data_IF_768174700005
#
_entry.id   IF_768174700005
#
_cell.length_a   1.000
_cell.length_b   1.000
_cell.length_c   1.000
_cell.angle_alpha   90.00
_cell.angle_beta   90.00
_cell.angle_gamma   90.00
#
_symmetry.space_group_name_H-M   'P 1'
#
loop_
_entity.id
_entity.type
_entity.pdbx_description
1 polymer ?
#
# COMPACT_ATOMS: atom_id res chain seq x y z
N UNK A 1 1.36 -7.58 17.86
CA UNK A 1 -0.15 -8.46 17.48
C UNK A 1 -0.13 -8.77 19.15
N UNK A 2 0.78 -8.96 19.95
CA UNK A 2 0.25 -9.30 21.55
C UNK A 2 -0.23 -7.69 22.08
N UNK A 3 -0.08 -6.68 21.98
CA UNK A 3 -0.43 -5.06 22.60
C UNK A 3 -1.86 -4.84 21.96
N UNK A 4 -2.58 -5.51 20.48
CA UNK A 4 -4.10 -5.77 20.09
C UNK A 4 -5.05 -6.67 21.06
N UNK A 5 -4.39 -7.94 21.57
CA UNK A 5 -4.61 -9.17 22.30
C UNK A 5 -5.33 -8.75 23.53
N UNK A 6 -3.85 -7.58 23.96
CA UNK A 6 -4.20 -7.08 25.54
C UNK A 6 -4.87 -6.37 25.86
N UNK A 7 -5.70 -5.26 24.77
CA UNK A 7 -6.70 -4.72 24.19
C UNK A 7 -8.11 -5.49 24.96
N UNK A 8 -8.03 -6.51 24.27
CA UNK A 8 -9.76 -7.39 24.32
C UNK A 8 -9.94 -7.93 25.43
N UNK A 9 -8.90 -8.56 26.25
CA UNK A 9 -8.82 -9.50 27.15
C UNK A 9 -8.85 -9.16 28.49
N UNK A 10 -8.61 -7.95 28.78
CA UNK A 10 -9.13 -7.42 30.45
C UNK A 10 -10.39 -7.14 30.49
N UNK A 11 -10.85 -8.11 31.31
CA UNK A 11 -12.04 -8.05 32.20
C UNK A 11 -13.62 -7.63 31.44
N UNK A 12 -14.23 -8.59 30.93
CA UNK A 12 -15.69 -8.39 31.06
C UNK A 12 -16.28 -8.32 32.18
N UNK A 13 -16.68 -7.04 32.19
CA UNK A 13 -17.63 -6.60 33.58
C UNK A 13 -19.12 -6.63 32.79
N UNK A 14 -19.50 -7.68 33.26
CA UNK A 14 -20.97 -8.07 32.81
C UNK A 14 -22.47 -7.28 33.28
N UNK A 15 -21.99 -6.27 34.40
CA UNK A 15 -22.78 -5.47 35.00
C UNK A 15 -22.29 -3.77 35.68
N UNK A 16 -22.68 -2.74 34.83
CA UNK A 16 -22.29 -2.09 35.55
C UNK A 16 -22.29 -0.97 37.26
N UNK A 17 -23.18 -2.18 37.69
CA UNK A 17 -22.70 -1.49 38.97
C UNK A 17 -21.33 -2.01 40.21
N UNK A 18 -20.84 -3.08 38.79
CA UNK A 18 -19.47 -3.04 39.24
C UNK A 18 -18.56 -1.99 39.80
N UNK A 19 -18.73 -0.87 38.59
CA UNK A 19 -18.12 0.07 38.31
C UNK A 19 -17.34 1.05 39.28
N UNK A 20 -16.78 0.63 40.43
CA UNK A 20 -16.38 1.49 41.90
C UNK A 20 -15.40 1.76 41.54
N UNK A 21 -14.54 3.06 42.42
CA UNK A 21 -13.37 3.20 42.50
C UNK A 21 -12.78 2.77 42.64
N UNK A 22 -12.37 1.59 43.24
CA UNK A 22 -11.20 0.64 43.25
C UNK A 22 -10.75 -0.52 42.02
N UNK A 23 -12.40 -0.72 40.94
CA UNK A 23 -12.27 -1.23 39.97
C UNK A 23 -11.70 0.19 38.81
N UNK A 24 -12.60 0.75 38.68
CA UNK A 24 -11.57 2.13 37.85
C UNK A 24 -10.32 2.60 37.81
N UNK A 25 -9.84 2.53 39.01
CA UNK A 25 -8.18 2.61 38.85
C UNK A 25 -7.53 1.26 38.55
N UNK A 26 -8.68 0.05 38.34
CA UNK A 26 -7.54 -1.00 37.88
C UNK A 26 -8.00 -1.77 36.58
N UNK A 27 -9.23 -0.86 36.15
CA UNK A 27 -9.72 -1.42 35.07
C UNK A 27 -9.90 -0.12 33.79
N UNK A 28 -9.17 -0.39 32.69
CA UNK A 28 -8.88 0.69 31.73
C UNK A 28 -10.08 0.75 30.81
N UNK A 29 -10.86 -0.66 30.32
CA UNK A 29 -11.56 -0.54 29.37
C UNK A 29 -12.53 -1.65 30.49
N UNK A 30 -14.32 -1.52 29.53
CA UNK A 30 -15.51 -2.30 30.29
C UNK A 30 -15.38 -2.81 28.96
N UNK A 31 -16.74 -3.96 28.90
CA UNK A 31 -17.41 -4.78 28.01
C UNK A 31 -18.74 -4.48 28.79
N UNK A 32 -19.94 -4.09 28.74
CA UNK A 32 -21.07 -4.19 29.47
C UNK A 32 -21.96 -4.40 28.99
N UNK A 33 -23.10 -5.28 28.91
CA UNK A 33 -24.20 -5.55 28.47
C UNK A 33 -25.20 -4.61 29.35
N UNK A 34 -25.88 -3.80 28.74
CA UNK A 34 -26.75 -2.98 28.99
C UNK A 34 -28.60 -3.35 29.12
N UNK A 35 -29.45 -2.80 29.70
CA UNK A 35 -30.42 -2.59 29.47
C UNK A 35 -31.25 -2.01 28.62
N UNK A 36 -32.26 -0.87 28.76
CA UNK A 36 -32.84 -0.02 28.23
C UNK A 36 -31.60 1.52 28.29
N UNK A 37 -31.28 1.83 27.54
CA UNK A 37 -30.67 3.07 27.75
C UNK A 37 -31.05 4.37 27.14
N UNK A 38 -31.35 5.62 28.07
CA UNK A 38 -31.90 6.63 27.36
C UNK A 38 -31.20 7.96 27.33
N UNK A 39 -31.50 8.62 26.08
CA UNK A 39 -30.68 9.55 25.57
C UNK A 39 -30.75 10.64 26.63
N UNK A 40 -29.85 10.96 27.13
CA UNK A 40 -29.71 12.36 28.10
C UNK A 40 -29.85 13.92 27.55
N UNK A 41 -30.07 13.91 26.75
CA UNK A 41 -30.07 14.94 25.80
C UNK A 41 -28.96 16.09 25.67
N UNK A 42 -27.88 15.51 25.99
CA UNK A 42 -26.46 16.42 25.43
C UNK A 42 -25.57 15.33 25.07
N UNK A 43 -24.81 16.10 24.25
CA UNK A 43 -23.56 15.65 22.97
C UNK A 43 -22.59 15.92 23.52
N UNK A 44 -21.72 15.11 23.00
CA UNK A 44 -20.44 14.99 23.39
C UNK A 44 -19.76 15.92 21.91
N UNK A 45 -19.17 16.92 22.03
CA UNK A 45 -18.19 17.52 20.90
C UNK A 45 -16.56 17.56 21.43
N UNK A 46 -16.06 17.42 20.13
CA UNK A 46 -14.59 17.06 20.35
C UNK A 46 -14.29 18.40 18.92
N UNK A 47 -13.19 19.11 19.60
CA UNK A 47 -13.06 20.49 18.06
C UNK A 47 -14.42 20.98 17.66
N UNK A 48 -15.47 21.00 17.84
CA UNK A 48 -16.43 21.89 17.46
C UNK A 48 -17.22 20.38 17.04
N UNK A 49 -16.92 19.04 16.46
CA UNK A 49 -17.42 18.23 15.81
C UNK A 49 -18.16 17.01 16.79
N UNK A 50 -19.43 16.53 16.43
CA UNK A 50 -20.40 15.88 17.31
C UNK A 50 -19.43 14.33 17.32
N UNK A 51 -19.13 13.82 18.78
CA UNK A 51 -18.18 12.61 18.66
C UNK A 51 -19.29 11.68 19.15
N UNK A 52 -20.13 12.06 19.81
CA UNK A 52 -20.86 10.75 20.80
C UNK A 52 -22.37 11.80 21.87
N UNK A 53 -23.29 11.00 21.84
CA UNK A 53 -24.43 11.19 22.26
C UNK A 53 -24.43 10.32 24.00
N UNK A 54 -24.89 11.33 24.95
CA UNK A 54 -24.68 11.04 26.48
C UNK A 54 -25.79 10.22 26.56
N UNK A 55 -26.10 8.45 27.27
CA UNK A 55 -27.28 7.92 27.94
C UNK A 55 -27.12 7.66 28.73
N UNK A 56 -28.21 7.46 29.35
CA UNK A 56 -28.17 6.75 30.99
C UNK A 56 -28.84 5.58 31.32
N UNK A 57 -28.85 4.89 32.22
CA UNK A 57 -29.54 3.07 32.33
C UNK A 57 -29.88 3.65 34.37
N UNK A 58 -31.12 3.67 34.91
CA UNK A 58 -30.95 3.36 36.00
C UNK A 58 -31.02 1.53 36.39
N UNK A 59 -29.92 1.85 37.33
CA UNK A 59 -29.98 -0.05 37.41
C UNK A 59 -29.51 -0.28 39.20
N UNK A 60 -30.43 -1.04 39.93
CA UNK A 60 -30.55 -0.80 41.72
C UNK A 60 -30.52 0.58 42.56
N UNK A 61 -30.76 1.46 41.80
CA UNK A 61 -31.29 2.81 42.75
C UNK A 61 -29.89 3.83 42.35
N UNK A 62 -29.05 3.50 41.43
CA UNK A 62 -28.04 4.67 40.70
C UNK A 62 -28.10 4.86 39.49
N UNK A 63 -27.29 5.71 38.85
CA UNK A 63 -27.81 5.84 37.67
C UNK A 63 -26.17 6.02 36.90
N UNK A 64 -25.89 5.38 36.01
CA UNK A 64 -25.05 5.15 35.15
C UNK A 64 -25.07 5.33 34.16
N UNK A 65 -23.82 6.61 33.05
CA UNK A 65 -23.89 6.90 32.11
C UNK A 65 -22.76 6.46 30.84
N UNK A 66 -23.53 6.60 30.13
CA UNK A 66 -22.58 5.69 28.57
C UNK A 66 -22.39 7.33 27.12
N UNK A 67 -20.88 7.10 27.25
CA UNK A 67 -21.20 7.83 25.90
C UNK A 67 -21.16 7.25 25.02
N UNK A 68 -22.16 7.10 23.83
CA UNK A 68 -22.16 6.54 22.58
C UNK A 68 -21.39 7.07 21.66
N UNK A 69 -20.96 6.33 20.61
CA UNK A 69 -20.10 6.94 19.81
C UNK A 69 -21.77 7.30 18.38
N UNK A 70 -21.41 9.03 18.08
CA UNK A 70 -22.62 9.41 17.21
C UNK A 70 -22.40 8.65 15.30
N UNK A 71 -23.23 8.15 14.70
CA UNK A 71 -23.42 7.53 13.58
C UNK A 71 -23.63 9.22 12.69
N UNK A 72 -22.41 9.27 11.91
CA UNK A 72 -22.43 10.47 10.76
C UNK A 72 -24.16 10.55 10.21
N UNK A 73 -24.67 11.69 10.34
CA UNK A 73 -26.15 11.79 9.48
C UNK A 73 -27.18 11.37 10.44
N UNK A 74 -26.74 10.78 11.34
CA UNK A 74 -28.04 9.87 12.22
C UNK A 74 -28.03 10.92 13.81
N UNK A 75 -29.74 11.15 14.28
CA UNK A 75 -29.93 11.71 15.26
C UNK A 75 -29.38 10.78 16.62
N UNK A 76 -29.24 11.48 17.81
CA UNK A 76 -29.48 10.60 18.86
C UNK A 76 -30.79 9.67 18.92
N UNK A 77 -30.79 8.32 19.17
CA UNK A 77 -32.14 7.63 19.73
C UNK A 77 -32.38 7.77 20.80
N UNK A 78 -33.74 8.24 20.99
CA UNK A 78 -34.44 8.39 22.04
C UNK A 78 -34.16 7.02 23.35
N UNK A 79 -33.81 6.14 22.79
CA UNK A 79 -33.99 4.82 23.52
C UNK A 79 -32.54 3.63 22.97
N UNK A 80 -32.05 2.83 23.31
CA UNK A 80 -31.45 1.74 22.67
C UNK A 80 -31.63 0.81 23.88
N UNK A 81 -31.90 -0.43 23.43
CA UNK A 81 -32.19 -1.79 24.11
C UNK A 81 -30.99 -2.82 23.63
N UNK A 82 -30.80 -3.20 25.39
CA UNK A 82 -29.84 -4.84 25.13
C UNK A 82 -29.09 -4.73 24.35
N UNK A 83 -28.18 -3.16 24.44
CA UNK A 83 -26.70 -2.73 23.32
C UNK A 83 -25.34 -3.57 24.33
N UNK A 84 -24.48 -3.96 23.97
CA UNK A 84 -23.06 -4.19 24.37
C UNK A 84 -22.10 -2.91 23.96
N UNK A 85 -21.78 -2.46 24.87
CA UNK A 85 -21.13 -1.52 24.96
C UNK A 85 -19.48 -1.63 25.63
N UNK A 86 -18.20 -1.50 25.09
CA UNK A 86 -17.49 -1.62 24.41
C UNK A 86 -17.10 -0.05 25.10
N UNK A 87 -15.58 0.04 25.94
CA UNK A 87 -15.48 1.60 26.16
C UNK A 87 -14.55 1.66 26.93
N UNK A 88 -14.18 2.62 27.03
CA UNK A 88 -12.81 3.28 28.08
C UNK A 88 -13.62 3.98 29.65
N UNK A 89 -13.33 3.17 30.54
CA UNK A 89 -13.87 3.89 31.78
C UNK A 89 -12.96 5.24 32.27
N UNK A 90 -14.07 6.29 31.99
CA UNK A 90 -13.51 7.69 32.11
C UNK A 90 -14.01 7.98 33.57
N UNK A 91 -13.47 8.77 34.44
CA UNK A 91 -14.19 9.43 35.40
C UNK A 91 -14.88 10.83 35.06
N UNK A 92 -15.66 11.36 34.91
CA UNK A 92 -16.65 12.73 35.10
C UNK A 92 -15.80 14.09 35.81
N UNK A 93 -15.54 14.70 34.61
CA UNK A 93 -15.09 16.08 35.24
C UNK A 93 -16.47 16.90 35.66
N UNK A 94 -16.50 17.37 36.65
CA UNK A 94 -17.60 18.34 37.16
C UNK A 94 -18.08 19.03 36.14
N UNK A 95 -17.65 19.66 35.63
CA UNK A 95 -17.84 20.68 34.15
C UNK A 95 -19.08 19.76 33.47
N UNK A 96 -18.81 18.67 33.19
CA UNK A 96 -19.69 17.53 32.54
C UNK A 96 -20.78 17.11 33.50
N UNK A 97 -20.82 16.62 34.54
CA UNK A 97 -21.75 15.95 35.03
C UNK A 97 -22.60 16.83 35.97
N UNK A 98 -22.27 17.63 35.90
CA UNK A 98 -23.46 18.90 36.38
C UNK A 98 -24.18 19.19 35.64
N UNK A 99 -24.05 20.02 33.96
CA UNK A 99 -24.68 20.39 33.20
C UNK A 99 -25.66 18.89 32.78
N UNK A 100 -25.49 17.94 32.71
CA UNK A 100 -25.82 16.20 32.69
C UNK A 100 -27.06 16.05 33.44
N UNK A 101 -26.47 15.91 34.68
CA UNK A 101 -27.54 15.97 36.18
C UNK A 101 -28.84 16.68 35.95
N UNK A 102 -28.21 18.03 36.19
CA UNK A 102 -29.46 19.21 36.21
C UNK A 102 -30.28 18.76 34.83
N UNK A 103 -30.16 18.86 33.47
CA UNK A 103 -30.84 18.42 32.83
C UNK A 103 -31.53 17.75 32.95
N UNK A 104 -31.22 16.11 33.42
CA UNK A 104 -32.05 14.97 33.65
C UNK A 104 -32.84 14.88 34.48
N UNK A 105 -32.58 16.08 35.83
CA UNK A 105 -33.35 16.05 37.08
C UNK A 105 -34.40 16.98 36.28
N UNK A 106 -34.47 17.85 35.13
CA UNK A 106 -35.70 18.56 34.78
C UNK A 106 -36.16 17.83 33.53
N UNK A 107 -35.68 16.61 32.96
CA UNK A 107 -36.30 15.79 32.36
C UNK A 107 -37.34 14.85 33.05
N UNK A 108 -36.87 14.08 34.07
CA UNK A 108 -37.63 13.22 34.83
C UNK A 108 -38.44 13.69 35.99
N UNK A 109 -38.56 15.78 36.31
CA UNK A 109 -38.97 15.84 37.68
C UNK A 109 -38.30 15.53 38.72
N UNK A 110 -37.43 15.29 39.02
CA UNK A 110 -36.33 15.16 40.49
C UNK A 110 -35.52 16.19 40.48
N UNK A 111 -35.75 16.11 42.28
CA UNK A 111 -34.29 17.35 42.50
C UNK A 111 -33.08 16.85 41.97
N UNK A 112 -32.66 17.81 41.60
CA UNK A 112 -30.81 17.52 41.01
C UNK A 112 -29.85 17.44 42.00
N UNK A 113 -30.13 17.61 43.12
CA UNK A 113 -28.86 17.54 44.37
C UNK A 113 -29.08 15.86 44.61
N UNK A 114 -30.17 15.41 44.89
CA UNK A 114 -30.72 13.83 45.03
C UNK A 114 -30.34 13.01 43.53
N UNK A 115 -30.71 13.35 42.51
CA UNK A 115 -29.81 12.66 41.80
C UNK A 115 -28.28 13.02 41.38
N UNK A 116 -27.50 14.16 41.47
CA UNK A 116 -26.47 13.99 41.32
C UNK A 116 -25.99 13.11 42.63
N UNK A 117 -26.40 12.78 43.73
CA UNK A 117 -25.85 11.55 44.70
C UNK A 117 -26.13 10.36 44.50
N UNK A 118 -27.11 9.78 43.42
CA UNK A 118 -27.43 8.74 43.07
C UNK A 118 -26.70 7.86 41.60
N UNK A 119 -26.03 9.48 41.19
CA UNK A 119 -25.38 9.18 39.73
C UNK A 119 -23.56 8.72 40.30
N UNK A 120 -23.52 7.60 39.19
CA UNK A 120 -21.74 7.29 39.27
C UNK A 120 -20.50 8.26 39.14
N UNK A 121 -19.91 8.19 39.68
CA UNK A 121 -18.77 9.62 39.33
C UNK A 121 -18.09 8.91 38.01
N UNK A 122 -18.12 7.69 37.41
CA UNK A 122 -17.05 7.08 36.08
C UNK A 122 -18.15 6.78 35.15
N UNK A 123 -18.08 6.99 33.71
CA UNK A 123 -18.76 6.39 32.64
C UNK A 123 -17.92 5.72 31.57
N UNK A 124 -18.78 4.66 31.06
CA UNK A 124 -18.38 4.27 29.82
C UNK A 124 -18.54 4.88 29.11
N UNK A 125 -16.96 4.94 27.88
CA UNK A 125 -16.56 5.62 27.12
C UNK A 125 -16.38 5.07 26.04
N UNK A 126 -17.28 4.84 25.06
CA UNK A 126 -17.09 3.74 23.63
C UNK A 126 -16.17 5.02 22.32
N UNK A 127 -16.71 5.73 22.77
CA UNK A 127 -15.67 6.87 21.64
C UNK A 127 -14.44 6.75 21.72
N UNK A 128 -13.67 6.46 23.17
CA UNK A 128 -12.15 6.51 23.25
C UNK A 128 -11.69 5.25 22.66
N UNK A 129 -12.58 3.89 22.70
CA UNK A 129 -12.61 2.79 21.84
C UNK A 129 -12.39 2.63 20.69
N UNK A 130 -11.24 2.61 19.91
CA UNK A 130 -11.06 2.10 18.41
C UNK A 130 -11.31 0.84 18.27
N UNK A 131 -12.24 0.59 17.40
CA UNK A 131 -12.73 -0.77 16.90
C UNK A 131 -11.69 -1.25 15.92
N UNK A 132 -11.72 -2.55 15.93
CA UNK A 132 -11.05 -3.32 15.05
C UNK A 132 -10.76 -3.35 13.67
N UNK A 133 -11.71 -2.65 13.27
CA UNK A 133 -11.53 -2.00 11.31
C UNK A 133 -10.61 -0.75 11.66
N UNK A 134 -10.57 -0.13 12.67
CA UNK A 134 -10.15 1.07 12.76
C UNK A 134 -8.45 0.67 12.86
N UNK A 135 -8.18 -0.25 13.72
CA UNK A 135 -6.97 -0.76 14.04
C UNK A 135 -6.52 -1.26 13.19
N UNK A 136 -6.84 -2.45 12.01
CA UNK A 136 -6.43 -2.58 10.93
C UNK A 136 -6.09 -1.76 9.71
N UNK A 137 -7.20 -0.76 10.10
CA UNK A 137 -6.71 0.22 8.85
C UNK A 137 -5.58 1.06 9.10
N UNK A 138 -5.41 1.33 10.01
CA UNK A 138 -4.14 2.10 10.74
C UNK A 138 -2.76 1.20 10.71
N UNK A 139 -2.70 -0.19 11.08
CA UNK A 139 -1.76 -1.03 10.35
C UNK A 139 -1.61 -0.88 8.88
N UNK A 140 -2.56 -1.35 7.98
CA UNK A 140 -2.64 -1.04 6.67
C UNK A 140 -1.78 -0.01 5.77
N UNK A 141 -2.61 0.86 6.33
CA UNK A 141 -1.85 2.71 6.68
C UNK A 141 -0.56 2.67 6.50
N UNK A 142 -0.50 2.30 7.83
CA UNK A 142 1.41 2.21 8.29
C UNK A 142 2.23 1.35 7.24
N UNK A 143 1.61 0.55 7.14
CA UNK A 143 2.30 -0.99 5.97
C UNK A 143 2.64 0.32 4.97
N UNK A 144 1.95 0.69 3.99
CA UNK A 144 1.68 1.68 2.88
C UNK A 144 2.72 2.47 3.02
N UNK A 145 2.84 3.13 3.85
CA UNK A 145 3.66 4.29 3.89
C UNK A 145 4.94 4.10 4.44
N UNK A 146 5.27 2.51 5.15
CA UNK A 146 6.51 2.15 4.86
C UNK A 146 7.10 1.73 3.64
N UNK A 147 6.50 0.94 3.05
CA UNK A 147 6.36 0.80 1.59
C UNK A 147 6.89 1.63 0.90
N UNK A 148 6.20 2.70 1.06
CA UNK A 148 6.37 4.37 -0.07
C UNK A 148 7.94 4.68 0.41
N UNK A 149 8.34 4.49 1.89
CA UNK A 149 9.50 5.13 2.25
C UNK A 149 10.48 4.27 1.35
N UNK A 150 10.54 2.69 1.29
CA UNK A 150 11.46 1.80 0.91
C UNK A 150 11.39 1.79 -0.87
N UNK A 151 10.68 2.05 -0.98
CA UNK A 151 10.67 2.55 -2.59
C UNK A 151 11.20 3.94 -3.18
N UNK A 152 10.77 5.02 -2.22
CA UNK A 152 11.64 6.50 -2.40
C UNK A 152 13.49 5.91 -2.35
N UNK A 153 13.21 5.70 -1.02
CA UNK A 153 15.07 5.29 -0.77
C UNK A 153 15.37 4.85 -1.64
N UNK A 154 14.96 3.33 -2.46
CA UNK A 154 15.66 3.05 -3.68
C UNK A 154 16.16 4.05 -4.59
N UNK A 155 14.87 4.41 -5.31
CA UNK A 155 15.03 5.45 -6.02
C UNK A 155 15.89 6.20 -6.39
N UNK A 156 15.54 6.99 -5.18
CA UNK A 156 16.86 7.90 -4.70
C UNK A 156 18.44 7.46 -4.60
N UNK A 157 18.89 6.17 -4.28
CA UNK A 157 19.80 5.71 -4.28
C UNK A 157 20.29 5.43 -5.66
N UNK A 158 18.99 5.47 -6.88
CA UNK A 158 19.64 4.60 -8.08
C UNK A 158 20.16 6.19 -8.63
N UNK A 159 19.40 6.93 -8.23
CA UNK A 159 19.80 8.40 -8.92
C UNK A 159 20.85 9.36 -8.38
N UNK A 160 21.71 8.92 -6.84
CA UNK A 160 22.52 9.44 -6.83
C UNK A 160 23.95 8.46 -7.19
N UNK A 161 23.62 7.13 -7.05
CA UNK A 161 24.46 6.17 -7.66
C UNK A 161 24.14 5.09 -8.82
N UNK A 162 23.88 5.83 -10.07
CA UNK A 162 23.50 4.74 -11.01
C UNK A 162 24.54 3.32 -11.17
N UNK A 163 25.44 3.24 -10.95
CA UNK A 163 26.09 2.19 -10.49
C UNK A 163 25.59 0.97 -10.09
N UNK A 164 24.59 1.34 -9.03
CA UNK A 164 23.57 0.16 -8.43
C UNK A 164 22.05 -0.06 -9.06
N UNK A 165 22.04 0.29 -10.81
CA UNK A 165 21.17 0.10 -11.90
C UNK A 165 21.55 -1.48 -12.32
N UNK A 166 20.39 -2.19 -13.09
CA UNK A 166 20.78 -3.26 -13.25
C UNK A 166 21.40 -2.97 -14.55
N UNK A 167 20.89 -1.98 -15.39
CA UNK A 167 21.46 -1.67 -16.71
C UNK A 167 22.85 -1.23 -16.42
N UNK A 168 23.31 -0.47 -15.70
CA UNK A 168 24.92 -0.24 -15.69
C UNK A 168 25.80 -1.49 -15.03
N UNK A 169 25.27 -2.39 -14.10
CA UNK A 169 25.91 -3.39 -14.24
C UNK A 169 26.00 -4.92 -15.20
N UNK A 170 24.83 -4.64 -15.75
CA UNK A 170 25.15 -5.21 -17.22
C UNK A 170 26.18 -4.53 -18.48
N UNK A 171 26.27 -3.59 -18.50
CA UNK A 171 27.34 -2.47 -19.49
C UNK A 171 28.81 -2.80 -19.00
N UNK A 172 28.76 -3.27 -17.64
CA UNK A 172 30.11 -3.42 -17.60
C UNK A 172 30.71 -4.88 -17.55
N UNK A 173 30.03 -5.82 -18.55
CA UNK A 173 30.45 -6.77 -18.78
C UNK A 173 31.10 -6.69 -20.45
N UNK A 174 30.74 -5.35 -20.78
CA UNK A 174 30.97 -4.76 -22.55
C UNK A 174 32.06 -3.69 -22.29
N UNK A 175 32.60 -3.45 -20.88
CA UNK A 175 33.90 -2.00 -20.63
C UNK A 175 33.15 -1.54 -19.60
N UNK A 176 33.79 -0.07 -19.76
CA UNK A 176 33.73 0.98 -18.60
C UNK A 176 32.51 1.55 -19.13
N UNK A 177 31.32 1.26 -18.31
CA UNK A 177 30.04 1.89 -18.66
C UNK A 177 29.68 2.99 -18.58
N UNK A 178 30.65 3.60 -18.32
CA UNK A 178 30.68 5.58 -18.09
C UNK A 178 30.71 5.96 -19.42
N UNK A 179 32.16 5.18 -20.21
CA UNK A 179 32.46 5.63 -21.73
C UNK A 179 31.33 5.23 -22.72
N UNK A 180 30.61 4.31 -22.40
CA UNK A 180 30.01 3.35 -23.39
C UNK A 180 28.18 4.39 -23.24
N UNK A 181 27.88 4.57 -22.12
CA UNK A 181 26.98 5.79 -21.90
C UNK A 181 27.13 7.19 -22.55
N UNK A 182 28.28 7.65 -22.68
CA UNK A 182 28.69 8.56 -23.22
C UNK A 182 28.69 8.93 -24.84
N UNK A 183 29.29 7.24 -25.25
CA UNK A 183 29.34 7.29 -26.16
C UNK A 183 27.77 7.10 -26.83
N UNK A 184 26.97 6.13 -26.63
CA UNK A 184 25.38 5.89 -27.13
C UNK A 184 24.77 7.15 -26.76
N UNK A 185 24.91 8.40 -25.31
CA UNK A 185 24.70 9.97 -25.95
C UNK A 185 24.90 10.52 -27.01
N UNK A 186 25.85 10.58 -27.37
CA UNK A 186 26.61 11.10 -28.39
C UNK A 186 26.32 10.66 -30.08
N UNK A 187 25.68 9.08 -29.87
CA UNK A 187 25.65 8.73 -31.11
C UNK A 187 23.68 8.52 -31.35
N UNK A 188 23.16 9.30 -30.26
CA UNK A 188 21.81 9.25 -30.07
C UNK A 188 21.67 10.78 -30.62
N UNK A 189 22.51 11.35 -30.42
CA UNK A 189 22.53 13.09 -30.97
C UNK A 189 22.85 13.02 -32.20
N UNK A 190 23.48 12.12 -32.72
CA UNK A 190 24.36 12.55 -34.11
C UNK A 190 23.65 11.71 -34.84
N UNK A 191 22.96 10.28 -34.95
CA UNK A 191 22.56 9.60 -35.69
C UNK A 191 21.87 8.53 -35.13
N UNK A 192 20.50 8.69 -34.89
CA UNK A 192 19.05 7.66 -35.04
C UNK A 192 19.15 7.09 -36.52
N UNK A 193 19.36 5.55 -36.56
CA UNK A 193 18.72 4.37 -37.82
C UNK A 193 17.34 4.35 -37.26
N UNK A 194 16.52 4.47 -36.48
CA UNK A 194 15.57 3.67 -36.51
C UNK A 194 15.37 4.55 -34.96
N UNK A 195 13.57 5.13 -34.15
CA UNK A 195 13.40 5.30 -33.01
C UNK A 195 11.72 5.09 -33.15
N UNK A 196 11.54 4.11 -32.36
CA UNK A 196 10.10 3.89 -32.13
C UNK A 196 9.66 4.56 -30.68
N UNK A 197 8.11 4.38 -29.71
CA UNK A 197 8.13 4.49 -28.42
C UNK A 197 8.88 4.26 -27.60
N UNK A 198 9.80 3.14 -27.29
CA UNK A 198 10.58 2.73 -26.85
C UNK A 198 11.63 2.60 -26.72
N UNK A 199 12.42 1.94 -28.47
CA UNK A 199 13.34 2.16 -28.56
C UNK A 199 13.82 2.59 -29.92
N UNK A 200 14.99 2.81 -29.61
CA UNK A 200 16.14 3.86 -30.37
C UNK A 200 17.25 2.68 -31.01
N UNK A 201 17.65 2.76 -32.45
CA UNK A 201 18.57 1.76 -32.66
C UNK A 201 19.81 3.01 -33.20
N UNK A 202 20.49 2.85 -33.05
CA UNK A 202 21.89 3.60 -33.47
C UNK A 202 23.35 3.15 -34.34
N UNK A 203 23.75 3.59 -34.89
CA UNK A 203 25.28 2.57 -35.61
C UNK A 203 25.90 1.80 -34.45
N UNK A 204 25.64 1.60 -33.67
CA UNK A 204 26.62 0.70 -32.66
C UNK A 204 25.90 0.29 -31.46
N UNK A 205 24.28 0.73 -31.44
CA UNK A 205 24.14 0.35 -29.90
C UNK A 205 22.43 0.21 -30.30
N UNK A 206 21.38 -0.45 -29.54
CA UNK A 206 20.40 -1.16 -29.36
C UNK A 206 20.36 0.04 -28.19
N UNK A 207 19.59 0.41 -28.13
CA UNK A 207 18.80 1.34 -27.04
C UNK A 207 17.25 0.84 -26.70
N UNK A 208 16.33 0.43 -25.49
CA UNK A 208 15.22 0.31 -25.31
C UNK A 208 15.24 1.19 -23.53
N UNK A 209 14.13 1.80 -23.92
CA UNK A 209 13.61 2.36 -22.68
C UNK A 209 12.13 2.42 -22.59
N UNK A 210 11.40 1.20 -21.95
CA UNK A 210 10.49 1.04 -21.59
C UNK A 210 9.88 1.29 -20.26
N UNK A 211 8.76 1.61 -19.22
CA UNK A 211 8.50 1.39 -18.43
C UNK A 211 9.75 0.88 -17.24
N UNK A 212 9.42 -0.83 -18.10
CA UNK A 212 10.08 -1.65 -16.94
C UNK A 212 11.97 -2.09 -16.60
N UNK A 213 11.93 -1.83 -18.16
CA UNK A 213 13.28 -2.11 -18.74
C UNK A 213 14.42 -0.53 -19.33
N UNK A 214 15.12 -0.72 -18.91
CA UNK A 214 16.47 0.21 -19.37
C UNK A 214 17.46 -0.87 -20.21
N UNK A 215 17.70 -1.22 -21.61
CA UNK A 215 18.53 -2.11 -21.78
C UNK A 215 19.84 -1.09 -22.74
N UNK A 216 20.71 -1.37 -22.97
CA UNK A 216 21.77 -0.86 -23.78
C UNK A 216 22.67 -2.27 -24.24
N UNK A 217 22.67 -2.47 -26.17
CA UNK A 217 23.21 -3.33 -25.95
C UNK A 217 24.09 -2.90 -27.22
N UNK A 218 25.53 -3.63 -27.16
CA UNK A 218 26.05 -3.23 -28.10
C UNK A 218 26.07 -4.01 -29.11
N UNK A 219 25.81 -3.65 -30.40
CA UNK A 219 25.93 -4.28 -31.86
C UNK A 219 26.59 -5.10 -32.14
N UNK A 220 28.02 -4.58 -31.74
CA UNK A 220 28.89 -5.61 -32.19
C UNK A 220 29.24 -6.68 -31.52
N UNK A 221 28.57 -6.88 -30.16
CA UNK A 221 28.84 -7.49 -29.18
C UNK A 221 26.85 -8.98 -29.88
N UNK A 222 26.44 -8.57 -30.34
CA UNK A 222 24.60 -9.55 -30.63
C UNK A 222 25.62 -10.54 -31.44
N UNK A 223 24.89 -11.51 -30.83
CA UNK A 223 25.24 -13.07 -31.88
C UNK A 223 23.62 -13.27 -32.72
N UNK A 224 22.33 -13.12 -31.84
CA UNK A 224 21.56 -14.06 -32.52
C UNK A 224 20.38 -13.01 -31.94
N UNK A 225 19.48 -12.55 -33.08
CA UNK A 225 18.00 -12.01 -32.62
C UNK A 225 16.77 -12.70 -33.06
N UNK A 226 15.40 -13.20 -32.38
CA UNK A 226 14.68 -13.53 -33.08
C UNK A 226 13.33 -12.97 -32.05
N UNK A 227 12.13 -13.41 -32.66
CA UNK A 227 11.33 -12.65 -32.14
C UNK A 227 10.09 -13.86 -31.88
N UNK A 228 9.30 -13.60 -30.95
CA UNK A 228 8.05 -14.67 -30.83
C UNK A 228 6.59 -13.77 -30.38
N UNK A 229 5.60 -13.96 -31.31
CA UNK A 229 4.43 -13.41 -31.14
C UNK A 229 3.69 -14.13 -30.01
N UNK A 230 3.08 -13.47 -29.03
CA UNK A 230 2.15 -13.68 -28.08
C UNK A 230 0.63 -13.22 -28.02
N UNK A 231 -0.70 -13.63 -27.89
CA UNK A 231 -1.49 -12.24 -27.90
C UNK A 231 -1.80 -12.46 -26.19
N UNK A 232 -1.52 -10.34 -26.37
CA UNK A 232 -1.78 -10.25 -25.17
C UNK A 232 -3.18 -9.78 -24.83
N UNK A 233 -3.95 -9.97 -23.40
CA UNK A 233 -5.68 -9.78 -23.18
C UNK A 233 -4.91 -7.71 -22.89
N UNK A 234 -5.98 -7.18 -23.57
CA UNK A 234 -5.63 -5.63 -23.35
C UNK A 234 -7.30 -4.91 -22.54
N UNK A 235 -7.42 -3.97 -22.25
CA UNK A 235 -8.90 -3.42 -21.94
C UNK A 235 -9.80 -3.39 -23.35
N UNK A 236 -9.22 -3.71 -24.44
CA UNK A 236 -9.43 -3.20 -25.85
C UNK A 236 -9.94 -4.51 -26.65
N UNK A 237 -9.09 -5.46 -25.31
CA UNK A 237 -9.62 -6.74 -26.51
C UNK A 237 -8.41 -7.78 -26.19
N UNK A 238 -8.35 -9.05 -27.57
CA UNK A 238 -7.06 -9.59 -27.70
C UNK A 238 -6.09 -8.77 -28.67
N UNK A 239 -5.13 -8.13 -28.49
CA UNK A 239 -3.81 -7.99 -29.18
C UNK A 239 -2.53 -8.80 -29.06
N UNK A 240 -2.51 -8.98 -30.91
CA UNK A 240 -1.04 -9.61 -30.79
C UNK A 240 0.18 -8.60 -30.46
N UNK A 241 1.25 -9.24 -29.92
CA UNK A 241 2.26 -8.32 -29.30
C UNK A 241 3.54 -9.23 -29.56
N UNK A 242 4.70 -8.23 -29.86
CA UNK A 242 5.63 -9.37 -30.32
C UNK A 242 7.15 -9.16 -29.11
N UNK A 243 7.60 -9.90 -28.84
CA UNK A 243 8.61 -9.74 -27.97
C UNK A 243 9.93 -10.15 -28.60
N UNK A 244 11.28 -9.39 -28.77
CA UNK A 244 12.39 -9.58 -29.35
C UNK A 244 13.29 -9.79 -28.88
N UNK A 245 13.95 -10.75 -28.52
CA UNK A 245 15.17 -11.28 -27.74
C UNK A 245 16.03 -11.33 -28.45
N UNK A 246 17.20 -10.55 -27.93
CA UNK A 246 18.47 -10.51 -28.05
C UNK A 246 19.72 -10.96 -27.50
N UNK A 247 20.43 -12.03 -28.06
CA UNK A 247 21.42 -13.09 -27.42
C UNK A 247 22.75 -12.10 -28.10
N UNK A 248 23.63 -11.79 -27.31
CA UNK A 248 25.43 -11.50 -27.17
C UNK A 248 26.32 -12.64 -27.17
N UNK A 249 26.97 -12.40 -27.50
CA UNK A 249 28.30 -13.12 -27.62
C UNK A 249 29.20 -13.12 -26.29
N UNK A 250 28.52 -12.66 -25.46
CA UNK A 250 28.98 -12.81 -23.49
C UNK A 250 28.17 -14.01 -22.80
N UNK A 251 26.85 -14.51 -23.67
CA UNK A 251 25.58 -15.14 -23.40
C UNK A 251 24.49 -14.46 -22.38
N UNK A 252 24.83 -12.99 -22.74
CA UNK A 252 23.55 -12.01 -22.17
C UNK A 252 22.42 -12.02 -23.41
N UNK A 253 20.90 -12.50 -22.84
CA UNK A 253 19.72 -12.53 -22.95
C UNK A 253 18.58 -11.41 -22.78
N UNK A 254 19.08 -10.71 -23.61
CA UNK A 254 17.78 -9.29 -23.40
C UNK A 254 16.39 -9.45 -24.27
N UNK A 255 15.64 -9.47 -22.91
CA UNK A 255 13.83 -9.51 -23.99
C UNK A 255 13.03 -8.08 -24.13
N UNK A 256 12.95 -7.65 -25.47
CA UNK A 256 12.29 -6.82 -25.39
C UNK A 256 10.86 -6.36 -25.47
N UNK A 257 9.87 -6.57 -24.66
CA UNK A 257 8.46 -6.89 -25.10
C UNK A 257 7.64 -6.26 -25.08
N UNK A 258 6.33 -5.85 -25.81
CA UNK A 258 5.35 -5.17 -26.09
C UNK A 258 5.95 -4.77 -27.50
N UNK A 259 6.65 -5.31 -28.24
CA UNK A 259 6.53 -5.03 -29.76
C UNK A 259 5.44 -5.09 -30.92
N UNK A 260 4.93 -4.09 -31.53
CA UNK A 260 3.75 -3.90 -33.02
C UNK A 260 4.92 -5.12 -33.67
N UNK A 261 4.00 -5.88 -35.10
CA UNK A 261 4.92 -6.32 -36.03
C UNK A 261 5.59 -5.47 -36.74
N UNK A 262 5.11 -4.65 -37.17
CA UNK A 262 5.56 -3.10 -37.68
C UNK A 262 6.83 -2.56 -37.06
N UNK A 263 7.36 -2.35 -35.42
CA UNK A 263 8.56 -2.17 -35.24
C UNK A 263 9.30 -3.60 -35.33
N UNK A 264 9.03 -4.41 -35.19
CA UNK A 264 9.53 -5.66 -35.51
C UNK A 264 10.58 -5.74 -36.97
N UNK A 265 9.47 -5.97 -37.67
CA UNK A 265 9.93 -5.44 -39.20
C UNK A 265 10.58 -4.45 -39.39
N UNK A 266 11.19 -3.54 -38.86
CA UNK A 266 11.77 -1.86 -39.16
C UNK A 266 12.81 -2.39 -38.62
N UNK A 267 12.89 -3.14 -37.71
CA UNK A 267 14.28 -3.28 -36.51
C UNK A 267 14.97 -4.61 -37.65
N UNK A 268 14.28 -5.78 -38.26
CA UNK A 268 14.83 -6.91 -38.75
C UNK A 268 15.67 -5.90 -40.11
N UNK A 269 14.57 -4.87 -40.89
CA UNK A 269 15.35 -4.39 -42.27
C UNK A 269 16.81 -4.05 -41.81
N UNK A 270 16.71 -2.85 -40.88
CA UNK A 270 17.55 -2.21 -40.82
C UNK A 270 19.39 -3.02 -40.05
N UNK A 271 18.80 -3.97 -39.49
CA UNK A 271 19.63 -5.00 -38.51
C UNK A 271 20.29 -5.59 -39.71
N UNK A 272 19.63 -6.12 -40.76
CA UNK A 272 19.72 -7.22 -41.71
C UNK A 272 20.98 -6.74 -42.43
N UNK A 273 20.31 -5.37 -43.07
CA UNK A 273 21.12 -4.56 -43.92
C UNK A 273 22.44 -4.42 -43.63
N UNK A 274 22.96 -3.67 -42.53
CA UNK A 274 23.80 -3.59 -41.71
C UNK A 274 24.66 -4.79 -40.85
N UNK A 275 24.30 -5.60 -40.43
CA UNK A 275 24.70 -6.71 -39.55
C UNK A 275 24.50 -7.94 -40.57
N UNK A 276 24.89 -8.85 -41.26
CA UNK A 276 24.52 -9.70 -42.03
C UNK A 276 24.72 -10.80 -40.92
N UNK A 277 25.77 -10.44 -40.30
CA UNK A 277 25.97 -11.82 -39.93
C UNK A 277 25.60 -12.25 -38.68
N UNK A 278 24.50 -11.74 -38.24
CA UNK A 278 23.83 -12.40 -36.59
C UNK A 278 23.08 -13.19 -37.67
N UNK A 279 22.71 -14.15 -36.46
CA UNK A 279 21.74 -15.12 -36.75
C UNK A 279 20.31 -14.16 -36.65
N UNK A 280 19.03 -14.31 -37.63
CA UNK A 280 18.06 -13.79 -37.30
C UNK A 280 17.00 -15.01 -37.29
N UNK A 281 15.93 -14.57 -36.50
CA UNK A 281 14.42 -15.94 -36.66
C UNK A 281 14.97 -16.75 -35.48
N UNK A 282 13.90 -17.31 -35.48
CA UNK A 282 13.94 -18.77 -34.26
C UNK A 282 13.76 -19.83 -35.46
N UNK A 283 15.69 -20.89 -35.52
CA UNK A 283 15.39 -22.40 -35.67
C UNK A 283 15.57 -22.75 -34.81
N UNK A 284 15.70 -24.41 -34.41
CA UNK A 284 16.78 -25.35 -33.90
C UNK A 284 17.65 -25.15 -34.62
N UNK A 285 17.97 -24.94 -35.73
CA UNK A 285 19.53 -25.26 -36.27
C UNK A 285 20.14 -23.60 -35.62
N UNK A 286 19.75 -22.68 -35.56
CA UNK A 286 20.00 -21.48 -35.15
C UNK A 286 20.67 -21.37 -33.40
N UNK A 287 19.90 -22.30 -32.70
CA UNK A 287 19.44 -22.68 -31.49
C UNK A 287 20.78 -23.56 -30.82
N UNK A 288 21.06 -24.70 -32.03
CA UNK A 288 21.81 -25.15 -31.48
C UNK A 288 23.36 -24.64 -31.72
N UNK A 289 23.25 -23.97 -33.15
CA UNK A 289 24.15 -23.04 -33.60
C UNK A 289 25.14 -21.99 -32.50
N UNK A 290 24.55 -21.19 -31.65
CA UNK A 290 24.32 -20.22 -30.67
C UNK A 290 24.81 -20.60 -29.35
N UNK A 291 24.24 -21.88 -29.14
CA UNK A 291 24.66 -22.48 -27.98
C UNK A 291 26.08 -23.22 -28.20
N UNK A 292 26.82 -24.15 -29.01
CA UNK A 292 28.06 -24.42 -29.53
C UNK A 292 28.90 -22.79 -29.92
N UNK A 293 28.22 -22.03 -30.66
CA UNK A 293 29.17 -20.97 -30.11
C UNK A 293 29.77 -20.47 -28.64
N UNK A 294 28.58 -20.07 -28.09
CA UNK A 294 28.96 -19.31 -26.76
C UNK A 294 29.20 -21.09 -25.98
N UNK A 295 29.28 -21.71 -25.89
CA UNK A 295 30.65 -22.88 -25.41
C UNK A 295 31.65 -22.60 -25.93
N UNK A 296 32.11 -22.97 -27.17
CA UNK A 296 33.31 -22.57 -27.73
C UNK A 296 34.11 -21.22 -26.96
N UNK A 297 33.22 -20.00 -27.12
CA UNK A 297 34.04 -18.79 -26.67
C UNK A 297 33.92 -18.94 -25.01
N UNK A 298 33.57 -19.96 -24.20
CA UNK A 298 33.42 -19.98 -22.55
C UNK A 298 35.06 -20.58 -22.88
N UNK A 299 35.27 -22.06 -23.39
CA UNK A 299 36.16 -22.31 -23.17
C UNK A 299 37.92 -21.97 -23.82
N UNK A 300 37.85 -21.09 -24.37
CA UNK A 300 38.53 -20.00 -25.01
C UNK A 300 39.28 -19.08 -24.03
N UNK A 301 38.45 -18.59 -22.91
CA UNK A 301 38.40 -18.00 -21.87
C UNK A 301 39.02 -18.36 -20.83
N UNK A 302 39.21 -20.12 -20.52
CA UNK A 302 39.35 -20.64 -19.70
C UNK A 302 40.57 -21.37 -19.47
#
# INVERSE_FOLDING_TARGET
MALATEYVTKRTISNAVLINDSMAKKVLYAKIKTGTLYYSGEDCLAGGELVGHYYYELIGGSCHFYLIRAVAGYPASKTLEGQTIIGRVDAFEPEILDPLTQKLAEDISWDAKSLKSVCQKYFVNQTAYLNRREIVLMVVLLLVFVLMIVVFIRTFLYIINPRLTKTYRNLEHYGNPEKILNDVEKQIRRRILLQTKTLILTPRYLVELSDDICAIIPLPEVLWIYDHAAMRRTIKGRQLSYTIHVVTMKGEEYTLTGKSHREVSAIYHELNTRYPNFFFGYSKEHQEMVQYVLHEMKNEKA
#
